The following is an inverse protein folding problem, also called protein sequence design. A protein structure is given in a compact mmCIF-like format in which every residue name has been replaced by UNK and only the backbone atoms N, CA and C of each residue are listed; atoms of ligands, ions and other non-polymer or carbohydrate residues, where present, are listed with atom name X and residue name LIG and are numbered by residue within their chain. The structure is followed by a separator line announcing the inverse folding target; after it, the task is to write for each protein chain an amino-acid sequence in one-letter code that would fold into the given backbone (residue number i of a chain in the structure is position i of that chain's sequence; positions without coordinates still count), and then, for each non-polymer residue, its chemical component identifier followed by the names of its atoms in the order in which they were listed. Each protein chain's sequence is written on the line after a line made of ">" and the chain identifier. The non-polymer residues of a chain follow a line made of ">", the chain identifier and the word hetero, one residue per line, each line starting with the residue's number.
data_IF_553863179610
#
_entry.id   IF_553863179610
#
_cell.length_a   1.000
_cell.length_b   1.000
_cell.length_c   1.000
_cell.angle_alpha   90.00
_cell.angle_beta   90.00
_cell.angle_gamma   90.00
#
_symmetry.space_group_name_H-M   'P 1'
#
loop_
_entity.id
_entity.type
_entity.pdbx_description
1 polymer ?
#
# COMPACT_ATOMS: atom_id res chain seq x y z
N UNK A 1 6.89 -64.71 -15.13
CA UNK A 1 6.08 -64.36 -14.00
C UNK A 1 6.99 -62.64 -13.76
N UNK A 2 8.25 -63.02 -13.74
CA UNK A 2 9.01 -61.74 -13.28
C UNK A 2 8.38 -60.73 -14.11
N UNK A 3 8.58 -60.49 -15.40
CA UNK A 3 7.87 -59.34 -16.38
C UNK A 3 6.61 -58.54 -16.09
N UNK A 4 5.58 -59.19 -15.30
CA UNK A 4 4.52 -58.48 -14.96
C UNK A 4 4.80 -57.77 -13.79
N UNK A 5 5.33 -58.51 -12.75
CA UNK A 5 5.74 -57.68 -11.64
C UNK A 5 6.42 -56.11 -12.21
N UNK A 6 7.73 -56.48 -12.82
CA UNK A 6 8.50 -55.46 -13.46
C UNK A 6 7.59 -54.29 -13.73
N UNK A 7 6.78 -54.75 -14.91
CA UNK A 7 5.70 -53.54 -15.01
C UNK A 7 4.55 -53.00 -14.32
N UNK A 8 4.34 -54.03 -13.54
CA UNK A 8 3.68 -53.04 -12.27
C UNK A 8 4.20 -52.25 -11.12
N UNK A 9 5.43 -52.87 -11.31
CA UNK A 9 6.11 -51.55 -10.55
C UNK A 9 6.74 -50.39 -10.98
N UNK A 10 6.70 -50.36 -11.98
CA UNK A 10 7.12 -49.48 -12.74
C UNK A 10 5.96 -48.59 -12.95
N UNK A 11 5.22 -49.22 -13.41
CA UNK A 11 3.60 -48.03 -13.10
C UNK A 11 3.31 -47.18 -11.72
N UNK A 12 3.57 -48.60 -10.77
CA UNK A 12 3.23 -47.77 -9.38
C UNK A 12 4.58 -46.62 -8.98
N UNK A 13 5.71 -46.66 -9.69
CA UNK A 13 6.57 -45.70 -9.24
C UNK A 13 6.12 -44.50 -10.44
N UNK A 14 5.58 -44.47 -11.47
CA UNK A 14 5.60 -43.74 -12.12
C UNK A 14 4.32 -42.93 -11.68
N UNK A 15 3.48 -43.65 -11.07
CA UNK A 15 1.68 -42.75 -10.20
C UNK A 15 2.30 -42.01 -9.26
N UNK A 16 3.25 -42.91 -8.14
CA UNK A 16 3.99 -42.31 -6.76
C UNK A 16 4.36 -41.09 -7.37
N UNK A 17 4.87 -40.53 -8.66
CA UNK A 17 6.16 -39.64 -9.21
C UNK A 17 5.07 -39.17 -9.47
N UNK A 18 4.14 -38.93 -10.40
CA UNK A 18 3.11 -37.95 -10.91
C UNK A 18 2.20 -37.44 -9.25
N UNK A 19 1.82 -38.47 -8.77
CA UNK A 19 1.26 -37.95 -7.40
C UNK A 19 2.43 -36.96 -6.84
N UNK A 20 3.47 -37.30 -6.29
CA UNK A 20 4.86 -36.32 -5.48
C UNK A 20 4.45 -35.00 -6.24
N UNK A 21 4.57 -35.02 -7.39
CA UNK A 21 5.00 -33.82 -8.70
C UNK A 21 3.63 -32.79 -8.19
N UNK A 22 2.48 -33.43 -8.18
CA UNK A 22 1.36 -33.01 -8.06
C UNK A 22 1.12 -31.89 -6.98
N UNK A 23 1.33 -32.70 -5.87
CA UNK A 23 1.18 -32.49 -4.04
C UNK A 23 2.09 -31.40 -4.50
N UNK A 24 3.74 -31.39 -4.57
CA UNK A 24 4.34 -30.75 -4.68
C UNK A 24 4.37 -28.77 -5.61
N UNK A 25 3.70 -29.32 -6.80
CA UNK A 25 3.55 -28.03 -7.27
C UNK A 25 1.64 -27.31 -6.48
N UNK A 26 1.46 -28.07 -5.43
CA UNK A 26 0.38 -27.47 -4.85
C UNK A 26 0.70 -26.75 -3.50
N UNK A 27 2.18 -26.71 -3.15
CA UNK A 27 2.54 -26.22 -1.98
C UNK A 27 3.30 -25.10 -2.25
N UNK A 28 2.50 -23.79 -2.02
CA UNK A 28 3.12 -22.07 -1.85
C UNK A 28 3.27 -21.75 -0.83
N UNK A 29 4.88 -21.33 -0.46
CA UNK A 29 5.16 -20.77 0.85
C UNK A 29 4.52 -19.07 0.63
N UNK A 30 4.27 -18.93 1.98
CA UNK A 30 4.21 -17.04 2.26
C UNK A 30 5.02 -16.83 2.98
N UNK A 31 6.40 -15.80 2.56
CA UNK A 31 6.95 -15.16 3.10
C UNK A 31 6.77 -14.52 4.33
N UNK A 32 7.43 -14.11 5.26
CA UNK A 32 7.56 -13.47 6.02
C UNK A 32 7.60 -12.45 5.82
N UNK A 33 6.18 -11.15 6.34
CA UNK A 33 5.75 -9.71 5.90
C UNK A 33 5.03 -9.63 4.59
N UNK A 34 4.44 -10.96 4.05
CA UNK A 34 3.34 -10.96 3.05
C UNK A 34 2.29 -11.69 3.65
N UNK A 35 0.48 -11.01 2.84
CA UNK A 35 -0.27 -12.27 2.98
C UNK A 35 -1.08 -12.41 2.21
N UNK A 36 -1.46 -13.30 2.08
CA UNK A 36 -2.17 -14.08 0.99
C UNK A 36 -3.50 -13.90 0.98
N UNK A 37 -4.24 -13.82 0.05
CA UNK A 37 -5.87 -13.90 -0.13
C UNK A 37 -5.87 -14.82 -1.13
N UNK A 38 -6.72 -16.10 -0.55
CA UNK A 38 -7.22 -17.06 -1.18
C UNK A 38 -8.05 -17.42 -2.61
N UNK A 39 -7.42 -17.24 -3.53
CA UNK A 39 -8.87 -17.20 -4.85
C UNK A 39 -9.15 -18.54 -5.29
N UNK A 40 -10.05 -19.14 -4.44
CA UNK A 40 -10.90 -20.20 -5.10
C UNK A 40 -11.69 -19.73 -6.35
N UNK A 41 -11.58 -20.89 -7.53
CA UNK A 41 -11.67 -20.47 -8.92
C UNK A 41 -13.63 -20.89 -8.75
N UNK A 42 -14.51 -21.96 -7.77
CA UNK A 42 -15.62 -21.75 -8.28
C UNK A 42 -16.32 -20.72 -6.62
N UNK A 43 -15.80 -20.61 -5.85
CA UNK A 43 -16.45 -19.44 -5.11
C UNK A 43 -15.69 -18.20 -4.50
N UNK A 44 -14.77 -17.27 -5.56
CA UNK A 44 -13.89 -16.32 -5.92
C UNK A 44 -12.95 -16.48 -4.84
N UNK A 45 -12.41 -15.05 -4.49
CA UNK A 45 -11.83 -14.67 -3.17
C UNK A 45 -12.59 -14.97 -1.67
N UNK A 46 -11.48 -15.74 -1.28
CA UNK A 46 -12.29 -15.93 0.06
C UNK A 46 -11.99 -14.97 1.16
N UNK A 47 -12.96 -15.13 2.09
CA UNK A 47 -12.64 -13.67 3.49
C UNK A 47 -11.44 -13.84 4.31
N UNK A 48 -10.65 -15.45 4.23
CA UNK A 48 -9.67 -15.77 5.02
C UNK A 48 -8.17 -15.65 4.27
N UNK A 49 -7.68 -14.50 4.97
CA UNK A 49 -6.31 -14.29 5.00
C UNK A 49 -5.20 -14.82 5.73
N UNK A 50 -4.58 -15.41 5.03
CA UNK A 50 -3.63 -16.16 5.42
C UNK A 50 -2.21 -15.47 5.40
N UNK A 51 -1.81 -15.76 6.80
CA UNK A 51 -0.30 -15.79 7.00
C UNK A 51 0.80 -16.31 6.86
N UNK A 52 2.08 -16.50 7.21
CA UNK A 52 3.03 -17.12 6.91
C UNK A 52 3.31 -18.58 7.17
N UNK A 53 3.36 -19.61 5.90
CA UNK A 53 3.39 -20.95 6.00
C UNK A 53 2.95 -21.45 4.63
N UNK A 54 3.08 -22.46 4.86
CA UNK A 54 2.92 -23.74 3.55
C UNK A 54 1.69 -23.81 3.35
N UNK A 55 0.90 -23.61 1.76
CA UNK A 55 -0.91 -23.72 1.85
C UNK A 55 -1.16 -24.84 0.70
N UNK A 56 -1.70 -25.19 0.54
CA UNK A 56 -2.20 -25.84 -0.72
C UNK A 56 -3.11 -25.61 -1.64
N UNK A 57 -3.50 -23.88 -1.78
CA UNK A 57 -4.01 -23.62 -2.59
C UNK A 57 -3.44 -22.49 -3.06
N UNK A 58 -3.32 -22.06 -4.34
CA UNK A 58 -2.82 -20.76 -5.17
C UNK A 58 -3.46 -19.52 -4.58
N UNK A 59 -2.61 -19.10 -3.94
CA UNK A 59 -2.86 -17.82 -3.57
C UNK A 59 -2.53 -15.98 -4.12
N UNK A 60 -2.93 -15.84 -4.49
CA UNK A 60 -2.50 -14.29 -4.80
C UNK A 60 -1.67 -13.98 -3.65
N UNK A 61 -0.55 -13.41 -3.66
CA UNK A 61 0.54 -13.03 -2.68
C UNK A 61 0.58 -11.33 -2.25
N UNK A 62 -0.34 -10.89 -1.76
CA UNK A 62 0.00 -9.15 -1.35
C UNK A 62 1.21 -9.11 -0.30
N UNK A 63 2.25 -7.75 -0.39
CA UNK A 63 2.76 -7.98 0.36
C UNK A 63 2.17 -6.27 1.31
N UNK A 64 2.31 -6.83 2.89
CA UNK A 64 1.53 -5.96 3.45
C UNK A 64 2.79 -5.06 4.23
N UNK A 65 3.97 -5.19 3.98
CA UNK A 65 5.17 -4.25 4.77
C UNK A 65 4.66 -2.73 4.30
N UNK A 66 5.10 -1.88 5.23
CA UNK A 66 4.66 -0.63 5.20
C UNK A 66 6.09 -0.32 4.06
N UNK A 67 5.36 0.66 3.19
CA UNK A 67 6.04 1.31 2.00
C UNK A 67 6.11 2.59 2.09
N UNK A 68 7.23 3.28 1.29
CA UNK A 68 7.08 4.68 1.59
C UNK A 68 6.50 4.84 0.29
N UNK A 69 5.78 5.77 -0.06
CA UNK A 69 5.23 6.57 -0.91
C UNK A 69 5.01 7.64 -1.02
N UNK A 70 6.23 8.72 -2.41
CA UNK A 70 5.96 9.95 -2.33
C UNK A 70 4.69 10.76 -3.35
N UNK A 71 3.49 11.36 -2.86
CA UNK A 71 2.63 12.00 -3.65
C UNK A 71 2.77 13.63 -3.95
N UNK A 72 3.01 14.00 -4.96
CA UNK A 72 2.77 15.36 -5.34
C UNK A 72 1.78 15.77 -5.32
N UNK A 73 1.40 16.88 -4.29
CA UNK A 73 -0.17 17.13 -4.83
C UNK A 73 -0.20 19.16 -4.83
N UNK A 74 -1.33 19.51 -5.77
CA UNK A 74 -0.91 20.94 -5.80
C UNK A 74 -2.35 21.49 -5.32
N UNK A 75 -2.45 22.45 -4.09
CA UNK A 75 -3.31 22.71 -3.13
C UNK A 75 -3.56 24.51 -3.14
N UNK A 76 -4.51 24.62 -2.66
CA UNK A 76 -4.66 26.67 -2.09
C UNK A 76 -4.16 26.33 -0.44
N UNK A 77 -3.59 27.42 -0.12
CA UNK A 77 -3.20 27.36 1.30
C UNK A 77 -4.25 28.43 1.69
N UNK A 78 -4.36 29.23 3.07
CA UNK A 78 -5.54 30.00 3.69
C UNK A 78 -5.63 31.32 3.30
N UNK A 79 -4.37 31.64 2.76
CA UNK A 79 -3.61 33.09 2.26
C UNK A 79 -4.10 32.70 0.74
N UNK A 80 -4.62 31.81 -0.20
CA UNK A 80 -4.95 31.81 -1.59
C UNK A 80 -3.67 31.33 -2.27
N UNK A 81 -2.32 31.41 -1.57
CA UNK A 81 -1.39 30.87 -2.62
C UNK A 81 -1.39 29.42 -2.81
N UNK A 82 -1.21 29.65 -4.03
CA UNK A 82 -0.55 28.22 -4.90
C UNK A 82 0.95 27.53 -3.97
N UNK A 83 0.70 26.05 -3.91
CA UNK A 83 1.64 25.79 -2.93
C UNK A 83 2.01 24.21 -3.54
N UNK A 84 2.57 23.59 -4.05
CA UNK A 84 2.92 22.58 -4.56
C UNK A 84 3.70 21.51 -3.43
N UNK A 85 3.50 20.55 -3.11
CA UNK A 85 3.23 20.12 -2.03
C UNK A 85 3.87 18.30 -2.00
N UNK A 86 5.07 17.73 -1.99
CA UNK A 86 4.93 16.54 -1.62
C UNK A 86 5.34 15.83 -0.62
N UNK A 87 3.92 14.86 -0.98
CA UNK A 87 3.81 14.13 0.87
C UNK A 87 4.63 13.30 0.32
N UNK A 88 5.82 12.53 1.67
CA UNK A 88 5.92 10.86 2.21
C UNK A 88 4.56 10.52 3.15
N UNK A 89 4.45 9.46 2.74
CA UNK A 89 3.57 8.67 3.36
C UNK A 89 3.99 6.95 3.39
N UNK A 90 3.92 6.67 5.09
CA UNK A 90 3.98 5.54 5.22
C UNK A 90 2.60 4.65 5.64
N UNK A 91 2.11 3.64 4.53
CA UNK A 91 1.17 2.82 4.96
C UNK A 91 1.26 1.62 4.98
N UNK A 92 0.40 1.19 5.72
CA UNK A 92 0.13 -0.15 5.40
C UNK A 92 -0.97 -1.00 5.28
N UNK A 93 -1.55 -2.07 4.26
CA UNK A 93 -2.80 -2.36 4.42
C UNK A 93 -3.32 -2.94 5.98
N UNK A 94 -4.40 -2.82 6.07
CA UNK A 94 -5.23 -3.50 7.15
C UNK A 94 -5.17 -5.37 6.52
N UNK A 95 -4.50 -6.12 6.81
CA UNK A 95 -4.90 -7.40 7.40
C UNK A 95 -5.90 -8.08 7.20
N UNK A 96 -6.60 -7.89 7.87
CA UNK A 96 -8.39 -8.43 7.84
C UNK A 96 -9.36 -7.49 7.03
N UNK A 97 -8.85 -6.82 6.42
CA UNK A 97 -9.50 -6.01 4.74
C UNK A 97 -9.25 -6.25 3.65
N UNK A 98 -7.80 -6.96 3.57
CA UNK A 98 -7.43 -7.26 2.46
C UNK A 98 -8.42 -8.28 1.16
N UNK A 99 -9.39 -9.42 1.52
CA UNK A 99 -10.47 -9.99 0.47
C UNK A 99 -11.32 -8.88 0.21
N UNK A 100 -11.72 -7.96 1.02
CA UNK A 100 -12.36 -7.14 0.24
C UNK A 100 -11.97 -5.78 -0.39
N UNK A 101 -10.89 -5.00 -0.15
CA UNK A 101 -9.97 -4.83 -0.73
C UNK A 101 -9.55 -4.60 -2.14
N UNK A 102 -9.17 -5.95 -2.12
CA UNK A 102 -8.67 -7.15 -3.78
C UNK A 102 -9.70 -6.75 -4.48
N UNK A 103 -10.97 -7.29 -4.11
CA UNK A 103 -12.45 -7.80 -4.73
C UNK A 103 -13.05 -6.37 -4.95
N UNK A 104 -12.92 -5.61 -4.46
CA UNK A 104 -13.68 -4.00 -4.87
C UNK A 104 -12.54 -2.74 -5.65
N UNK A 105 -11.31 -2.81 -5.70
CA UNK A 105 -10.24 -2.34 -6.07
C UNK A 105 -8.94 -2.83 -7.22
N UNK A 106 -9.24 -4.04 -6.86
CA UNK A 106 -7.67 -4.68 -7.54
C UNK A 106 -6.45 -4.77 -6.63
N UNK A 107 -5.17 -5.58 -7.34
CA UNK A 107 -4.29 -5.07 -6.79
C UNK A 107 -3.73 -3.49 -6.62
N UNK A 108 -4.38 -3.11 -7.48
CA UNK A 108 -3.81 -1.79 -7.80
C UNK A 108 -4.75 -0.51 -6.57
N UNK A 109 -4.63 -1.00 -5.80
CA UNK A 109 -5.62 -0.39 -4.30
C UNK A 109 -4.73 1.50 -4.39
N UNK A 110 -2.98 1.11 -4.13
CA UNK A 110 -2.37 1.78 -3.28
C UNK A 110 -2.37 3.09 -4.53
N UNK A 111 -2.44 2.50 -5.89
CA UNK A 111 -2.21 3.69 -7.16
C UNK A 111 -3.49 4.56 -6.81
N UNK A 112 -4.84 3.83 -6.42
CA UNK A 112 -6.07 4.18 -7.10
C UNK A 112 -6.66 5.13 -5.53
N UNK A 113 -6.97 4.29 -4.66
CA UNK A 113 -7.46 5.27 -3.37
C UNK A 113 -6.56 5.97 -2.42
N UNK A 114 -5.33 5.53 -2.37
CA UNK A 114 -4.29 6.79 -1.68
C UNK A 114 -4.00 8.37 -2.10
N UNK A 115 -4.06 8.70 -3.54
CA UNK A 115 -3.66 9.61 -3.94
C UNK A 115 -5.26 10.81 -3.78
N UNK A 116 -6.10 10.09 -3.75
CA UNK A 116 -7.88 10.43 -3.68
C UNK A 116 -7.52 10.70 -2.04
N UNK A 117 -7.68 9.71 -1.41
CA UNK A 117 -8.06 10.21 -0.17
C UNK A 117 -6.67 11.05 0.72
N UNK A 118 -5.44 10.89 0.40
CA UNK A 118 -4.62 11.29 0.53
C UNK A 118 -5.09 13.21 0.17
N UNK A 119 -5.05 13.11 -1.02
CA UNK A 119 -4.90 14.78 -1.55
C UNK A 119 -6.90 15.80 -0.66
N UNK A 120 -7.72 14.57 -0.34
CA UNK A 120 -8.61 15.58 0.32
C UNK A 120 -8.21 15.55 1.76
N UNK A 121 -7.68 15.01 2.40
CA UNK A 121 -7.19 14.85 3.83
C UNK A 121 -5.88 16.24 3.48
N UNK A 122 -5.09 16.47 2.76
CA UNK A 122 -3.73 17.56 2.65
C UNK A 122 -4.72 18.69 2.36
N UNK A 123 -6.08 18.64 1.41
CA UNK A 123 -6.58 19.82 1.01
C UNK A 123 -7.45 20.73 2.70
N UNK A 124 -7.74 19.28 3.28
CA UNK A 124 -8.62 20.09 4.07
C UNK A 124 -7.69 20.48 5.43
N UNK A 125 -6.29 20.07 5.05
CA UNK A 125 -5.63 20.62 6.93
C UNK A 125 -4.99 21.84 5.53
N UNK A 126 -4.13 21.57 4.53
CA UNK A 126 -3.54 23.05 4.31
C UNK A 126 -3.87 24.09 4.14
N UNK A 127 -5.57 24.15 4.06
CA UNK A 127 -6.75 25.35 3.84
C UNK A 127 -6.85 26.53 5.11
N UNK A 128 -6.19 25.70 5.73
CA UNK A 128 -6.06 25.95 7.77
C UNK A 128 -5.20 26.73 7.97
N UNK A 129 -3.78 26.60 7.00
CA UNK A 129 -2.79 27.52 7.75
C UNK A 129 -2.23 28.17 6.36
N UNK A 130 -1.51 29.02 6.66
CA UNK A 130 -0.63 30.11 5.75
C UNK A 130 -0.17 29.82 5.26
N UNK A 131 0.54 30.24 4.03
CA UNK A 131 1.64 29.65 3.09
C UNK A 131 3.08 29.85 4.20
N UNK A 132 3.44 30.57 4.90
CA UNK A 132 4.51 30.66 5.75
C UNK A 132 4.45 29.50 7.31
N UNK A 133 3.32 29.53 7.17
CA UNK A 133 3.16 28.28 8.32
C UNK A 133 3.54 26.92 7.97
N UNK A 134 3.08 27.08 6.94
CA UNK A 134 3.25 25.59 6.22
C UNK A 134 5.01 25.23 6.64
N UNK A 135 6.30 26.03 6.22
CA UNK A 135 7.45 25.83 6.11
C UNK A 135 7.78 26.18 8.10
N UNK A 136 6.91 26.82 8.86
CA UNK A 136 7.78 26.93 10.28
C UNK A 136 7.05 25.84 11.23
N UNK A 137 5.89 25.16 10.71
CA UNK A 137 4.89 24.58 11.50
C UNK A 137 4.58 23.21 11.23
N UNK A 138 5.44 22.84 10.27
CA UNK A 138 5.25 21.36 9.04
C UNK A 138 5.18 20.29 10.28
N UNK A 139 5.97 20.32 11.70
CA UNK A 139 5.38 19.33 12.28
C UNK A 139 4.18 19.06 12.50
N UNK A 140 3.33 20.47 12.97
CA UNK A 140 2.06 20.23 13.57
C UNK A 140 0.93 19.69 12.37
N UNK A 141 1.44 19.89 10.88
CA UNK A 141 0.77 19.78 9.92
C UNK A 141 0.57 18.61 9.83
N UNK A 142 2.04 17.82 9.82
CA UNK A 142 1.84 16.28 9.96
C UNK A 142 1.71 15.56 10.70
N UNK A 143 1.39 16.27 12.23
CA UNK A 143 0.27 15.90 13.01
C UNK A 143 -1.58 15.91 12.76
N UNK A 144 -1.64 16.55 12.36
CA UNK A 144 -2.85 17.15 11.70
C UNK A 144 -3.43 16.26 10.63
N UNK A 145 -2.55 16.24 9.62
CA UNK A 145 -2.74 15.11 8.47
C UNK A 145 -3.16 13.47 9.08
N UNK A 146 -1.63 13.02 9.64
CA UNK A 146 -2.16 11.91 10.65
C UNK A 146 -3.28 11.71 11.20
N UNK A 147 -3.86 12.33 12.07
CA UNK A 147 -5.28 12.24 12.81
C UNK A 147 -5.97 12.34 12.42
N UNK A 148 -6.57 13.19 10.90
CA UNK A 148 -7.00 13.19 9.90
C UNK A 148 -7.15 12.05 9.52
N UNK A 149 -6.10 11.17 9.15
CA UNK A 149 -6.27 10.29 7.83
C UNK A 149 -6.44 8.61 8.87
N UNK A 150 -6.23 8.56 10.06
CA UNK A 150 -6.63 7.60 10.69
C UNK A 150 -8.35 7.31 10.61
N UNK A 151 -9.24 8.52 10.21
CA UNK A 151 -10.77 8.96 10.34
C UNK A 151 -10.71 7.82 9.31
N UNK A 152 -10.04 7.70 7.75
CA UNK A 152 -10.16 6.93 6.47
C UNK A 152 -10.13 5.55 6.83
N UNK A 153 -10.11 4.54 8.21
CA UNK A 153 -9.72 3.40 7.99
C UNK A 153 -8.50 2.64 7.38
N UNK A 154 -7.59 3.48 6.75
CA UNK A 154 -6.38 2.70 6.23
C UNK A 154 -5.37 3.18 7.65
N UNK A 155 -4.39 2.17 7.92
CA UNK A 155 -3.48 2.49 8.88
C UNK A 155 -2.45 3.25 7.69
N UNK A 156 -2.51 4.56 7.92
CA UNK A 156 -1.61 5.15 8.28
C UNK A 156 0.00 4.62 9.72
N UNK A 157 0.99 4.81 8.89
CA UNK A 157 1.97 4.45 10.13
C UNK A 157 2.79 5.85 10.42
N UNK A 158 2.63 7.03 9.13
CA UNK A 158 3.13 8.00 8.69
C UNK A 158 2.86 8.88 7.39
N UNK A 159 2.68 10.50 7.96
CA UNK A 159 2.40 11.17 6.74
C UNK A 159 3.07 12.54 6.99
N UNK A 160 3.94 12.50 6.31
CA UNK A 160 5.27 14.09 6.43
C UNK A 160 5.28 14.79 5.07
N UNK A 161 5.90 16.41 4.86
CA UNK A 161 5.51 16.99 3.94
C UNK A 161 7.15 16.95 3.64
N UNK A 162 7.42 16.40 2.66
CA UNK A 162 9.06 16.27 2.34
C UNK A 162 9.72 17.28 1.72
N UNK A 163 8.77 18.06 0.58
CA UNK A 163 9.04 19.48 -0.46
C UNK A 163 7.81 20.21 -0.44
N UNK A 164 7.99 21.72 -0.41
CA UNK A 164 6.99 22.43 -0.16
C UNK A 164 7.76 23.93 -1.33
N UNK A 165 6.87 23.64 -2.30
CA UNK A 165 7.62 25.23 -3.28
C UNK A 165 6.43 25.67 -3.44
N UNK A 166 6.45 27.07 -3.97
CA UNK A 166 5.33 28.32 -3.46
C UNK A 166 5.06 28.80 -4.77
N UNK A 167 4.12 29.66 -5.04
CA UNK A 167 4.29 30.35 -6.50
C UNK A 167 5.44 31.39 -6.17
N UNK A 168 6.06 31.56 -7.49
CA UNK A 168 7.43 32.40 -7.60
C UNK A 168 7.44 33.43 -7.34
N UNK A 169 5.87 34.11 -7.43
CA UNK A 169 5.80 35.97 -6.25
C UNK A 169 6.05 36.04 -4.60
N UNK A 170 5.79 34.38 -4.31
CA UNK A 170 5.61 34.31 -2.38
C UNK A 170 7.16 33.76 -2.61
N UNK A 171 7.75 33.67 -3.16
CA UNK A 171 9.04 33.35 -3.19
C UNK A 171 10.21 34.40 -3.48
N UNK A 172 9.84 34.97 -4.26
CA UNK A 172 10.30 36.43 -4.53
C UNK A 172 10.52 37.48 -3.32
N UNK A 173 8.91 37.39 -2.97
CA UNK A 173 8.31 38.36 -1.74
C UNK A 173 9.88 38.18 -0.25
N UNK A 174 9.99 36.63 -0.09
CA UNK A 174 10.18 35.65 1.25
C UNK A 174 12.08 36.00 0.86
N UNK A 175 12.22 35.85 -0.11
CA UNK A 175 14.15 36.16 -0.77
C UNK A 175 14.20 38.16 -0.35
N UNK A 176 13.30 38.37 -0.98
CA UNK A 176 13.64 40.07 -0.75
C UNK A 176 13.52 40.28 0.98
N UNK A 177 12.26 40.06 1.69
CA UNK A 177 12.45 39.99 2.61
C UNK A 177 13.62 39.35 3.66
N UNK A 178 14.19 38.37 3.31
CA UNK A 178 15.96 37.79 4.12
C UNK A 178 16.91 38.52 3.37
N UNK A 179 16.65 39.25 2.81
CA UNK A 179 18.17 40.16 2.10
C UNK A 179 17.92 41.31 2.68
N UNK A 180 16.99 42.07 3.44
CA UNK A 180 16.90 43.17 4.20
C UNK A 180 16.73 42.74 5.87
N UNK A 181 17.00 41.84 6.32
CA UNK A 181 17.53 41.33 7.60
C UNK A 181 18.83 41.19 7.44
#
# INVERSE_FOLDING_TARGET
>A
MAAKVFESIGKFGLALAVAGGVVNSALYNVDAGHRAVIFDQFRGVQDIVVGKGTHVLIPWVFDCRSGPRNMPVITGSKDLQTVNITLRILFRPVASQLPRTFTSIGEDYDERMLPSITTEILKSVVARFDAGELITQREQVSNDLTERAATFGLILDDMSLMHLTFGKEFTEAVEAKQKSL
#
